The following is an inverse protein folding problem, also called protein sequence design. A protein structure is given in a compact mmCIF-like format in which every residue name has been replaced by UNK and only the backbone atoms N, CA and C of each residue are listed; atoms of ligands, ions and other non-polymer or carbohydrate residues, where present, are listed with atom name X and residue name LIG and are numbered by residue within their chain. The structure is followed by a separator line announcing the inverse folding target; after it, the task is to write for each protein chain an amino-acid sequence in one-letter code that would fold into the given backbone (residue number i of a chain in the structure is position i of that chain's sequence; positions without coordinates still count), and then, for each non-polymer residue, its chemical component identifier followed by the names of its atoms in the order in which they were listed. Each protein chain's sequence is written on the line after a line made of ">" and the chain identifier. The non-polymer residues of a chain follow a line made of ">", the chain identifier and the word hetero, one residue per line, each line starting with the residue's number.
data_IF_198809380618
#
_entry.id   IF_198809380618
#
_cell.length_a   1.000
_cell.length_b   1.000
_cell.length_c   1.000
_cell.angle_alpha   90.00
_cell.angle_beta   90.00
_cell.angle_gamma   90.00
#
_symmetry.space_group_name_H-M   'P 1'
#
loop_
_entity.id
_entity.type
_entity.pdbx_description
1 polymer ?
#
# COMPACT_ATOMS: atom_id res chain seq x y z
N UNK A 1 20.26 -35.40 -16.06
CA UNK A 1 19.07 -35.08 -16.72
C UNK A 1 19.35 -33.51 -16.39
N UNK A 2 20.57 -32.94 -16.55
CA UNK A 2 20.62 -31.45 -16.69
C UNK A 2 21.38 -30.95 -17.92
N UNK A 3 21.68 -30.50 -18.51
CA UNK A 3 21.90 -29.87 -19.69
C UNK A 3 21.40 -29.58 -21.41
N UNK A 4 21.31 -28.60 -21.42
CA UNK A 4 20.76 -27.57 -22.43
C UNK A 4 19.96 -26.55 -22.49
N UNK A 5 20.80 -25.57 -22.79
CA UNK A 5 19.94 -23.93 -23.08
C UNK A 5 21.02 -23.29 -23.46
N UNK A 6 22.22 -23.56 -23.80
CA UNK A 6 23.05 -22.43 -24.16
C UNK A 6 23.13 -22.75 -25.94
N UNK A 7 22.24 -22.42 -27.19
CA UNK A 7 23.24 -21.30 -28.52
C UNK A 7 22.12 -21.12 -29.41
N UNK A 8 21.68 -20.31 -29.78
CA UNK A 8 21.57 -19.21 -30.98
C UNK A 8 20.06 -19.00 -31.26
N UNK A 9 19.94 -18.10 -32.11
CA UNK A 9 20.62 -16.67 -32.19
C UNK A 9 19.68 -15.21 -32.45
N UNK A 10 20.39 -13.83 -32.72
CA UNK A 10 19.78 -13.01 -32.77
C UNK A 10 19.46 -12.48 -34.56
N UNK A 11 18.06 -11.68 -33.98
CA UNK A 11 17.80 -10.81 -35.24
C UNK A 11 16.20 -10.33 -35.20
N UNK A 12 16.06 -9.22 -35.52
CA UNK A 12 16.23 -7.95 -35.57
C UNK A 12 15.12 -6.54 -34.88
N UNK A 13 15.26 -5.59 -34.79
CA UNK A 13 14.72 -4.55 -34.73
C UNK A 13 12.91 -4.00 -34.78
N UNK A 14 12.48 -3.77 -33.96
CA UNK A 14 11.16 -2.94 -34.32
C UNK A 14 11.59 -1.41 -33.16
N UNK A 15 11.40 -0.50 -33.83
CA UNK A 15 11.89 1.14 -33.52
C UNK A 15 10.05 1.44 -31.45
N UNK A 16 10.65 1.82 -31.16
CA UNK A 16 9.83 3.04 -30.29
C UNK A 16 10.84 3.82 -29.42
N UNK A 17 11.48 4.92 -29.62
CA UNK A 17 11.99 5.68 -28.75
C UNK A 17 11.52 5.99 -26.99
N UNK A 18 12.65 4.68 -26.23
CA UNK A 18 13.10 5.69 -24.91
C UNK A 18 13.64 6.60 -24.35
N UNK A 19 13.43 7.66 -24.09
CA UNK A 19 14.40 8.29 -23.77
C UNK A 19 15.24 8.40 -22.58
N UNK A 20 16.17 7.90 -22.65
CA UNK A 20 17.00 7.34 -21.69
C UNK A 20 18.31 8.40 -21.85
N UNK A 21 18.24 9.26 -20.36
CA UNK A 21 18.94 10.52 -20.03
C UNK A 21 20.35 9.78 -19.67
N UNK A 22 21.71 9.27 -20.43
CA UNK A 22 22.76 9.41 -20.18
C UNK A 22 23.28 10.39 -19.48
N UNK A 23 23.96 10.08 -18.05
CA UNK A 23 24.55 10.89 -17.30
C UNK A 23 26.14 10.38 -17.42
N UNK A 24 27.10 11.55 -18.56
CA UNK A 24 28.52 10.68 -18.53
C UNK A 24 29.36 11.48 -17.56
N UNK A 25 30.05 10.62 -17.20
CA UNK A 25 31.59 10.77 -16.26
C UNK A 25 32.24 10.68 -16.89
N UNK A 26 33.32 11.95 -17.02
CA UNK A 26 34.49 11.77 -17.54
C UNK A 26 35.92 11.38 -16.70
N UNK A 27 36.32 10.82 -16.43
CA UNK A 27 37.66 10.29 -15.73
C UNK A 27 38.83 10.92 -16.22
N UNK A 28 39.55 11.61 -15.46
CA UNK A 28 41.11 12.44 -15.77
C UNK A 28 41.98 11.56 -16.11
N UNK A 29 42.41 11.87 -17.08
CA UNK A 29 43.91 11.90 -17.64
C UNK A 29 44.45 12.90 -18.46
N UNK A 30 45.99 13.56 -17.91
CA UNK A 30 46.46 14.70 -18.65
C UNK A 30 46.63 14.19 -20.21
N UNK A 31 47.29 15.42 -20.87
CA UNK A 31 48.20 15.87 -21.98
C UNK A 31 47.92 17.04 -22.58
N UNK A 32 48.57 17.95 -22.65
CA UNK A 32 48.80 19.17 -23.15
C UNK A 32 47.75 20.30 -24.37
N UNK A 33 47.82 21.65 -23.98
CA UNK A 33 47.42 22.70 -24.85
C UNK A 33 47.91 23.05 -26.02
N UNK A 34 47.06 23.64 -26.52
CA UNK A 34 46.49 25.01 -26.78
C UNK A 34 45.35 25.44 -27.18
N UNK A 35 44.70 26.37 -26.94
CA UNK A 35 43.99 27.38 -27.45
C UNK A 35 43.12 27.64 -28.79
N UNK A 36 42.08 28.26 -27.89
CA UNK A 36 40.80 28.38 -29.07
C UNK A 36 39.67 29.22 -28.45
N UNK A 37 39.35 30.07 -28.25
CA UNK A 37 38.85 30.56 -27.15
C UNK A 37 37.25 30.84 -27.89
N UNK A 38 36.08 30.06 -27.08
CA UNK A 38 34.74 30.29 -27.72
C UNK A 38 34.02 30.59 -26.35
N UNK A 39 32.90 31.90 -25.96
CA UNK A 39 32.59 31.83 -24.77
C UNK A 39 31.89 31.12 -24.55
N UNK A 40 31.63 30.24 -22.89
CA UNK A 40 30.87 29.50 -22.62
C UNK A 40 29.26 30.17 -22.39
N UNK A 41 28.73 29.67 -23.03
CA UNK A 41 27.57 30.18 -23.05
C UNK A 41 26.79 29.15 -22.03
N UNK A 42 26.77 29.70 -20.74
CA UNK A 42 26.04 28.99 -19.57
C UNK A 42 24.73 28.97 -19.99
N UNK A 43 24.20 27.83 -20.16
CA UNK A 43 23.03 27.64 -20.25
C UNK A 43 22.48 27.47 -18.74
N UNK A 44 22.47 28.48 -17.97
CA UNK A 44 21.29 28.20 -17.09
C UNK A 44 20.13 27.85 -16.84
N UNK A 45 19.85 26.35 -16.53
CA UNK A 45 18.73 25.38 -16.47
C UNK A 45 18.03 25.53 -15.40
N UNK A 46 17.40 27.36 -15.61
CA UNK A 46 16.73 27.70 -14.34
C UNK A 46 14.92 27.01 -14.96
N UNK A 47 15.07 25.02 -14.98
CA UNK A 47 14.12 24.59 -15.25
C UNK A 47 13.29 24.48 -13.86
N UNK A 48 12.63 25.37 -13.27
CA UNK A 48 11.61 25.24 -12.92
C UNK A 48 10.39 25.01 -13.77
N UNK A 49 10.19 23.18 -13.98
CA UNK A 49 9.10 23.29 -15.31
C UNK A 49 7.84 23.62 -15.05
N UNK A 50 7.52 24.80 -15.40
CA UNK A 50 6.29 25.41 -15.19
C UNK A 50 5.17 23.97 -15.40
N UNK A 51 4.52 23.58 -14.34
CA UNK A 51 3.39 22.41 -14.06
C UNK A 51 2.35 22.94 -14.86
N UNK A 52 1.87 22.16 -16.04
CA UNK A 52 0.32 22.83 -16.32
C UNK A 52 -0.76 22.43 -15.13
N UNK A 53 -1.51 23.31 -15.40
CA UNK A 53 -3.19 22.87 -14.54
C UNK A 53 -3.78 22.07 -14.54
N UNK A 54 -3.57 21.40 -15.86
CA UNK A 54 -4.22 19.94 -15.96
C UNK A 54 -2.85 19.40 -14.88
N UNK A 55 -1.91 19.20 -15.29
CA UNK A 55 -0.93 18.38 -14.49
C UNK A 55 -0.88 18.74 -12.88
N UNK A 56 -0.86 19.81 -12.90
CA UNK A 56 -0.95 19.91 -10.94
C UNK A 56 -2.24 19.50 -10.30
N UNK A 57 -3.78 19.72 -11.46
CA UNK A 57 -4.57 19.66 -10.88
C UNK A 57 -4.62 17.49 -10.49
N UNK A 58 -3.99 16.86 -11.64
CA UNK A 58 -3.88 15.63 -11.64
C UNK A 58 -2.88 15.68 -10.53
N UNK A 59 -1.90 15.68 -10.55
CA UNK A 59 -0.60 15.87 -9.09
C UNK A 59 -1.65 15.95 -7.48
N UNK A 60 -2.08 16.85 -7.39
CA UNK A 60 -2.83 17.28 -6.07
C UNK A 60 -3.85 16.21 -5.69
N UNK A 61 -4.67 15.71 -6.80
CA UNK A 61 -5.62 14.91 -6.65
C UNK A 61 -5.46 13.48 -6.70
N UNK A 62 -4.26 13.03 -7.55
CA UNK A 62 -3.45 11.81 -7.09
C UNK A 62 -3.15 11.33 -5.93
N UNK A 63 -2.60 12.71 -5.17
CA UNK A 63 -1.82 12.59 -4.21
C UNK A 63 -2.80 12.03 -2.80
N UNK A 64 -3.91 12.48 -2.77
CA UNK A 64 -5.19 12.28 -1.96
C UNK A 64 -6.02 10.81 -2.71
N UNK A 65 -5.90 9.70 -2.47
CA UNK A 65 -6.15 8.50 -2.82
C UNK A 65 -8.01 8.04 -2.31
N UNK A 66 -8.54 9.41 -1.08
CA UNK A 66 -9.78 9.52 -0.26
C UNK A 66 -10.34 10.20 -1.83
N UNK A 67 -9.89 11.71 -2.35
CA UNK A 67 -10.43 12.19 -3.11
C UNK A 67 -11.00 11.78 -4.06
N UNK A 68 -9.63 11.32 -4.78
CA UNK A 68 -9.51 10.35 -6.29
C UNK A 68 -10.76 9.33 -5.97
N UNK A 69 -11.29 8.51 -5.33
CA UNK A 69 -12.30 7.97 -4.77
C UNK A 69 -13.70 8.35 -4.76
N UNK A 70 -13.74 9.53 -4.71
CA UNK A 70 -15.23 9.99 -4.22
C UNK A 70 -15.05 10.60 -6.00
N UNK A 71 -14.10 11.24 -6.28
CA UNK A 71 -14.39 11.71 -8.09
C UNK A 71 -14.59 10.21 -8.80
N UNK A 72 -13.94 8.93 -8.52
CA UNK A 72 -14.16 7.72 -8.43
C UNK A 72 -15.86 7.39 -9.01
N UNK A 73 -16.51 8.28 -7.69
CA UNK A 73 -17.71 7.59 -7.19
C UNK A 73 -18.85 8.54 -8.14
N UNK A 74 -18.53 9.84 -8.48
CA UNK A 74 -19.34 10.65 -9.43
C UNK A 74 -19.99 11.74 -7.86
N UNK A 75 -19.85 11.53 -6.43
CA UNK A 75 -20.14 12.33 -5.76
C UNK A 75 -19.25 13.51 -5.22
N UNK A 76 -19.22 14.12 -6.23
CA UNK A 76 -18.17 15.74 -6.09
C UNK A 76 -18.92 16.74 -7.08
N UNK A 77 -19.22 17.72 -6.48
CA UNK A 77 -19.13 18.89 -6.93
C UNK A 77 -17.88 19.57 -7.07
N UNK A 78 -17.66 19.55 -8.83
CA UNK A 78 -16.51 19.75 -9.18
C UNK A 78 -16.47 21.40 -9.32
N UNK A 79 -16.93 22.43 -8.79
CA UNK A 79 -17.02 23.39 -8.61
C UNK A 79 -16.58 24.08 -7.72
N UNK A 80 -17.56 23.30 -6.41
CA UNK A 80 -17.13 23.84 -5.07
C UNK A 80 -15.47 22.98 -4.85
N UNK A 81 -15.10 22.35 -5.27
CA UNK A 81 -13.69 21.16 -5.21
C UNK A 81 -12.74 22.19 -5.66
N UNK A 82 -13.09 22.70 -6.98
CA UNK A 82 -12.08 23.45 -7.74
C UNK A 82 -11.98 25.01 -7.13
N UNK A 83 -12.70 25.59 -6.32
CA UNK A 83 -12.73 26.55 -5.25
C UNK A 83 -11.63 26.13 -4.67
N UNK A 84 -11.91 24.80 -3.52
CA UNK A 84 -10.54 24.85 -2.72
C UNK A 84 -9.49 24.46 -3.28
N UNK A 85 -9.22 23.99 -4.49
CA UNK A 85 -8.08 23.55 -4.89
C UNK A 85 -7.51 24.92 -5.16
N UNK A 86 -8.02 25.81 -5.63
CA UNK A 86 -7.36 27.15 -6.50
C UNK A 86 -6.63 27.66 -5.72
N UNK A 87 -6.39 27.74 -4.57
CA UNK A 87 -4.95 28.42 -3.63
C UNK A 87 -4.01 27.77 -4.01
N UNK A 88 -4.13 26.31 -3.57
CA UNK A 88 -2.69 25.24 -4.01
C UNK A 88 -2.81 25.05 -5.51
N UNK A 89 -3.35 24.73 -6.36
CA UNK A 89 -3.16 24.98 -8.05
C UNK A 89 -2.14 26.25 -8.42
N UNK A 90 -2.65 27.89 -7.88
CA UNK A 90 -2.31 28.87 -8.32
C UNK A 90 -0.65 28.82 -7.84
N UNK A 91 -0.80 28.18 -6.17
CA UNK A 91 0.65 28.77 -5.83
C UNK A 91 1.57 27.74 -6.33
N UNK A 92 1.28 26.36 -6.84
CA UNK A 92 1.82 25.29 -7.42
C UNK A 92 2.69 25.74 -9.07
N UNK A 93 1.69 26.44 -9.32
CA UNK A 93 1.78 27.52 -11.06
C UNK A 93 2.54 28.26 -10.97
N UNK A 94 2.18 29.41 -10.05
CA UNK A 94 2.87 30.39 -10.03
C UNK A 94 2.24 31.49 -10.10
N UNK A 95 1.00 31.29 -10.80
CA UNK A 95 0.14 32.52 -11.18
C UNK A 95 -0.73 31.95 -10.56
N UNK A 96 -1.93 33.31 -10.57
CA UNK A 96 -3.40 32.63 -10.35
C UNK A 96 -4.30 32.02 -11.43
N UNK A 97 -4.92 31.38 -11.00
CA UNK A 97 -5.34 30.18 -12.12
C UNK A 97 -6.86 30.37 -11.66
N UNK A 98 -7.80 30.50 -12.65
CA UNK A 98 -9.25 30.41 -12.80
C UNK A 98 -9.64 29.04 -12.73
N UNK A 99 -11.19 29.10 -12.04
CA UNK A 99 -11.92 28.36 -11.15
C UNK A 99 -12.32 27.32 -12.23
N UNK A 100 -12.54 27.60 -12.85
CA UNK A 100 -12.84 27.15 -14.71
C UNK A 100 -12.06 26.57 -14.96
N UNK A 101 -10.99 26.57 -15.77
CA UNK A 101 -9.69 26.06 -15.40
C UNK A 101 -9.87 24.55 -14.57
N UNK A 102 -9.15 24.82 -13.52
CA UNK A 102 -9.51 23.67 -12.28
C UNK A 102 -10.62 23.00 -12.55
N UNK A 103 -11.85 23.51 -12.67
CA UNK A 103 -12.64 22.82 -12.81
C UNK A 103 -13.06 21.78 -14.37
N UNK A 104 -12.34 22.37 -15.48
CA UNK A 104 -12.09 21.32 -16.76
C UNK A 104 -10.98 20.30 -16.24
N UNK A 105 -10.11 20.67 -15.99
CA UNK A 105 -9.09 19.27 -15.54
C UNK A 105 -9.44 18.49 -14.68
N UNK A 106 -10.60 19.13 -13.57
CA UNK A 106 -11.26 17.76 -12.37
C UNK A 106 -12.30 16.90 -13.81
N UNK A 107 -13.31 17.89 -14.38
CA UNK A 107 -13.82 17.01 -15.21
C UNK A 107 -12.99 15.75 -16.15
N UNK A 108 -12.14 16.35 -16.73
CA UNK A 108 -11.02 15.44 -17.33
C UNK A 108 -10.59 14.63 -16.97
N UNK A 109 -10.11 14.22 -15.46
CA UNK A 109 -9.45 13.26 -14.78
C UNK A 109 -10.75 11.88 -14.27
N UNK A 110 -12.16 12.80 -13.83
CA UNK A 110 -12.84 12.15 -13.62
C UNK A 110 -13.49 10.90 -15.02
N UNK A 111 -13.38 11.53 -16.23
CA UNK A 111 -13.72 10.76 -17.50
C UNK A 111 -12.55 9.68 -17.43
N UNK A 112 -11.21 10.07 -17.43
CA UNK A 112 -10.11 8.76 -17.38
C UNK A 112 -10.36 7.77 -16.18
N UNK A 113 -10.91 8.39 -14.84
CA UNK A 113 -10.95 7.39 -13.90
C UNK A 113 -12.19 6.72 -14.58
N UNK A 114 -13.29 7.15 -14.69
CA UNK A 114 -14.36 6.49 -15.63
C UNK A 114 -14.16 5.11 -15.78
N UNK A 115 -13.05 5.29 -17.10
CA UNK A 115 -12.90 3.24 -17.78
C UNK A 115 -12.18 2.81 -16.65
N UNK A 116 -11.76 2.92 -15.99
CA UNK A 116 -11.02 2.02 -14.94
C UNK A 116 -11.61 1.34 -13.63
N UNK A 117 -13.18 2.17 -14.18
CA UNK A 117 -13.97 1.87 -12.39
C UNK A 117 -14.91 0.95 -12.25
N UNK A 118 -14.90 -0.04 -12.99
CA UNK A 118 -16.43 -1.06 -12.36
C UNK A 118 -16.24 -2.22 -12.20
N UNK A 119 -14.97 -2.77 -11.49
CA UNK A 119 -15.13 -4.32 -11.20
C UNK A 119 -14.25 -4.14 -10.04
N UNK A 120 -13.77 -3.25 -9.85
CA UNK A 120 -12.82 -3.18 -8.39
C UNK A 120 -13.28 -2.93 -7.07
N UNK A 121 -15.24 -2.02 -6.87
CA UNK A 121 -15.74 -1.96 -5.78
C UNK A 121 -16.37 -3.61 -5.20
N UNK A 122 -16.61 -4.26 -6.73
CA UNK A 122 -17.58 -5.45 -6.73
C UNK A 122 -17.02 -6.40 -5.90
N UNK A 123 -15.42 -6.79 -6.24
CA UNK A 123 -14.89 -7.44 -5.84
C UNK A 123 -14.29 -7.67 -5.13
N UNK A 124 -14.13 -6.33 -4.30
CA UNK A 124 -13.98 -6.44 -3.17
C UNK A 124 -14.92 -6.49 -2.04
N UNK A 125 -16.15 -6.33 -1.78
CA UNK A 125 -17.62 -6.57 -1.80
C UNK A 125 -17.49 -8.05 -1.34
N UNK A 126 -17.39 -8.98 -3.16
CA UNK A 126 -17.46 -9.64 -2.36
C UNK A 126 -16.47 -11.17 -2.06
N UNK A 127 -15.47 -10.61 -1.74
CA UNK A 127 -14.00 -11.25 -1.25
C UNK A 127 -14.80 -10.82 0.57
N UNK A 128 -14.93 -9.57 0.96
CA UNK A 128 -15.41 -9.81 2.07
C UNK A 128 -16.84 -10.69 2.64
N UNK A 129 -17.51 -10.71 1.74
CA UNK A 129 -19.19 -10.96 1.91
C UNK A 129 -18.72 -12.61 2.23
N UNK A 130 -17.42 -13.08 1.73
CA UNK A 130 -17.26 -14.74 1.63
C UNK A 130 -16.06 -14.75 2.50
N UNK A 131 -15.89 -13.96 3.47
CA UNK A 131 -14.96 -14.36 4.61
C UNK A 131 -15.70 -14.64 5.90
N UNK A 132 -14.87 -15.29 6.61
CA UNK A 132 -14.84 -15.85 7.63
C UNK A 132 -14.02 -13.98 8.61
N UNK A 133 -14.25 -14.53 10.17
CA UNK A 133 -13.75 -13.70 10.94
C UNK A 133 -13.82 -14.32 12.39
N UNK A 134 -11.96 -14.67 12.64
CA UNK A 134 -11.92 -15.08 14.10
C UNK A 134 -11.35 -14.53 14.71
N UNK A 135 -11.39 -14.60 15.97
CA UNK A 135 -10.52 -13.84 17.09
C UNK A 135 -9.63 -14.62 18.05
N UNK A 136 -8.56 -14.25 18.27
CA UNK A 136 -7.30 -14.82 19.43
C UNK A 136 -7.24 -13.76 20.58
N UNK A 137 -7.11 -13.92 22.38
CA UNK A 137 -6.56 -13.09 23.42
C UNK A 137 -4.90 -13.70 22.83
N UNK A 138 -4.78 -13.23 24.48
CA UNK A 138 -3.26 -13.43 24.92
C UNK A 138 -2.48 -13.30 23.80
N UNK A 139 -2.23 -12.59 22.69
CA UNK A 139 -1.23 -12.76 21.88
C UNK A 139 0.13 -11.55 22.36
N UNK A 140 1.11 -11.81 22.42
CA UNK A 140 2.12 -10.52 22.29
C UNK A 140 2.76 -10.92 21.12
N UNK A 141 3.67 -9.49 20.39
CA UNK A 141 4.11 -9.17 19.44
C UNK A 141 5.43 -8.63 20.08
N UNK A 142 6.87 -9.17 20.05
CA UNK A 142 7.75 -9.40 20.19
C UNK A 142 8.75 -8.76 18.87
N UNK A 143 9.56 -7.56 18.62
CA UNK A 143 10.14 -7.63 18.00
C UNK A 143 11.99 -7.34 18.30
N UNK A 144 12.99 -8.36 17.33
CA UNK A 144 14.04 -8.83 17.78
C UNK A 144 14.77 -7.96 16.31
N UNK A 145 16.19 -7.70 16.77
CA UNK A 145 16.77 -7.34 16.12
C UNK A 145 17.46 -8.54 14.66
N UNK A 146 17.42 -8.36 13.44
CA UNK A 146 17.54 -9.51 12.55
C UNK A 146 18.78 -10.11 12.65
N UNK A 147 20.01 -9.46 13.27
CA UNK A 147 21.02 -10.30 13.32
C UNK A 147 21.52 -11.71 14.40
N UNK A 148 19.80 -11.47 14.97
CA UNK A 148 19.63 -12.91 16.34
C UNK A 148 18.52 -13.17 15.47
N UNK A 149 17.85 -13.38 14.54
CA UNK A 149 17.14 -14.31 13.81
C UNK A 149 17.19 -15.83 14.02
N UNK A 150 18.60 -15.63 13.59
CA UNK A 150 18.81 -17.64 13.43
C UNK A 150 19.43 -17.80 14.51
N UNK A 151 19.38 -17.26 15.44
CA UNK A 151 19.49 -17.87 17.01
C UNK A 151 18.37 -17.73 17.20
N UNK A 152 17.11 -17.03 17.25
CA UNK A 152 15.63 -17.09 17.53
C UNK A 152 15.19 -17.93 16.72
N UNK A 153 15.53 -18.72 15.47
CA UNK A 153 14.68 -20.13 14.59
C UNK A 153 14.88 -21.40 15.51
N UNK A 154 15.45 -21.73 15.91
CA UNK A 154 15.82 -23.52 16.63
C UNK A 154 14.66 -23.27 17.50
N UNK A 155 14.59 -22.26 19.06
CA UNK A 155 13.99 -21.56 19.61
C UNK A 155 12.28 -21.97 18.89
N UNK A 156 11.92 -20.91 17.93
CA UNK A 156 11.02 -20.86 17.18
C UNK A 156 10.06 -22.13 16.98
N UNK A 157 10.98 -22.75 16.60
CA UNK A 157 10.50 -23.88 15.83
C UNK A 157 9.83 -24.98 16.65
N UNK A 158 10.96 -24.79 17.90
CA UNK A 158 10.79 -25.84 19.18
C UNK A 158 9.21 -25.19 19.60
N UNK A 159 8.77 -23.91 19.87
CA UNK A 159 7.76 -22.95 20.21
C UNK A 159 6.50 -23.41 19.56
N UNK A 160 6.73 -23.80 18.29
CA UNK A 160 5.75 -24.02 17.23
C UNK A 160 4.75 -25.06 17.47
N UNK A 161 5.36 -26.38 17.93
CA UNK A 161 4.78 -27.17 18.39
C UNK A 161 3.70 -27.37 19.33
N UNK A 162 3.99 -26.22 20.45
CA UNK A 162 2.81 -26.22 21.46
C UNK A 162 2.35 -24.69 21.81
N UNK A 163 2.78 -23.84 20.48
CA UNK A 163 1.93 -22.61 20.28
C UNK A 163 0.75 -22.77 19.66
N UNK A 164 -0.06 -21.63 20.40
CA UNK A 164 -1.70 -22.15 19.92
C UNK A 164 -1.81 -20.88 18.45
N UNK A 165 -0.60 -20.00 18.10
CA UNK A 165 -0.70 -18.92 17.43
C UNK A 165 0.67 -18.65 17.34
N UNK A 166 1.71 -19.12 16.34
CA UNK A 166 2.52 -18.30 16.37
C UNK A 166 2.92 -17.45 14.44
N UNK A 167 3.27 -16.50 14.47
CA UNK A 167 3.45 -15.55 13.08
C UNK A 167 5.33 -15.06 13.21
N UNK A 168 5.66 -15.07 12.05
CA UNK A 168 6.87 -14.91 12.13
C UNK A 168 6.96 -13.83 11.00
N UNK A 169 7.53 -12.60 10.80
CA UNK A 169 8.07 -12.02 9.87
C UNK A 169 9.59 -11.08 10.04
N UNK A 170 10.33 -11.28 9.15
CA UNK A 170 11.33 -10.99 8.70
C UNK A 170 11.67 -9.50 8.09
N UNK A 171 12.15 -8.19 8.56
CA UNK A 171 12.20 -7.19 7.53
C UNK A 171 13.82 -7.13 7.76
N UNK A 172 14.47 -6.10 7.06
CA UNK A 172 15.54 -5.58 6.78
C UNK A 172 16.79 -5.46 8.59
N UNK A 173 16.21 -5.07 9.14
CA UNK A 173 16.67 -4.75 10.16
C UNK A 173 16.27 -5.47 11.60
N UNK A 174 14.79 -5.93 11.41
CA UNK A 174 14.51 -6.48 12.74
C UNK A 174 13.66 -7.75 12.60
N UNK A 175 13.20 -8.56 13.32
CA UNK A 175 12.24 -9.40 13.09
C UNK A 175 10.81 -9.61 14.08
N UNK A 176 9.86 -9.36 13.49
CA UNK A 176 8.63 -9.23 14.34
C UNK A 176 8.18 -10.91 14.66
N UNK A 177 7.96 -11.43 15.61
CA UNK A 177 7.41 -12.59 16.26
C UNK A 177 6.00 -12.31 16.95
N UNK A 178 4.96 -12.75 16.50
CA UNK A 178 3.66 -12.60 16.76
C UNK A 178 3.73 -14.28 17.56
N UNK A 179 3.37 -14.45 18.90
CA UNK A 179 2.77 -15.54 20.19
C UNK A 179 1.47 -15.76 21.09
N UNK A 180 1.47 -16.72 21.34
CA UNK A 180 0.30 -16.30 22.61
C UNK A 180 1.81 -16.32 24.05
N UNK A 181 0.66 -15.52 24.68
CA UNK A 181 1.55 -14.93 26.25
C UNK A 181 2.58 -16.00 26.89
N UNK A 182 1.97 -17.22 26.64
CA UNK A 182 3.00 -18.32 27.48
C UNK A 182 3.97 -18.44 26.74
N UNK A 183 4.01 -18.69 25.07
CA UNK A 183 4.99 -19.05 24.44
C UNK A 183 6.20 -17.96 24.38
N UNK A 184 5.15 -16.50 24.21
CA UNK A 184 6.11 -15.76 24.01
C UNK A 184 6.93 -14.88 25.62
N UNK A 185 6.64 -15.86 26.82
CA UNK A 185 6.93 -15.63 28.36
C UNK A 185 8.48 -16.58 28.03
N UNK A 186 8.25 -17.88 27.08
CA UNK A 186 9.53 -18.44 26.73
C UNK A 186 10.39 -18.03 26.37
N UNK A 187 9.75 -17.72 24.80
CA UNK A 187 10.80 -16.76 23.91
C UNK A 187 11.90 -15.46 24.34
N UNK A 188 11.58 -14.79 24.99
CA UNK A 188 11.99 -13.87 25.78
C UNK A 188 12.99 -14.41 27.00
N UNK A 189 12.75 -15.13 27.68
CA UNK A 189 13.64 -16.10 29.01
C UNK A 189 14.90 -16.48 28.03
N UNK A 190 14.81 -16.61 26.51
CA UNK A 190 16.00 -17.42 25.92
C UNK A 190 16.85 -16.43 24.99
N UNK A 191 16.03 -14.79 24.92
CA UNK A 191 16.83 -14.16 23.88
C UNK A 191 17.07 -13.17 24.60
N UNK A 192 18.85 -12.78 24.52
CA UNK A 192 19.52 -11.28 25.12
C UNK A 192 18.29 -10.29 24.91
N UNK A 193 17.99 -9.84 25.90
CA UNK A 193 16.97 -8.24 26.56
C UNK A 193 18.07 -7.19 25.61
N UNK A 194 19.20 -7.32 25.58
CA UNK A 194 19.60 -6.13 24.78
C UNK A 194 19.42 -6.05 22.76
N UNK A 195 19.03 -7.48 22.36
CA UNK A 195 18.48 -7.71 21.46
C UNK A 195 16.98 -7.64 20.90
N UNK A 196 16.35 -7.42 21.83
CA UNK A 196 14.67 -7.02 22.07
C UNK A 196 14.73 -6.05 22.05
N UNK A 197 14.00 -5.29 21.28
CA UNK A 197 13.54 -4.35 20.44
C UNK A 197 12.75 -3.65 21.11
N UNK A 198 11.67 -4.56 20.97
CA UNK A 198 9.81 -4.22 21.37
C UNK A 198 9.40 -5.60 21.63
N UNK A 199 8.93 -5.10 22.88
CA UNK A 199 7.37 -6.18 23.48
C UNK A 199 6.19 -5.81 23.75
N UNK A 200 5.04 -5.91 23.18
CA UNK A 200 3.76 -5.97 23.78
C UNK A 200 3.02 -7.27 24.38
N UNK A 201 2.58 -7.15 25.44
CA UNK A 201 1.72 -8.34 25.31
C UNK A 201 0.45 -8.46 25.47
N UNK A 202 -0.35 -9.15 25.56
CA UNK A 202 -1.84 -9.01 26.33
C UNK A 202 -2.85 -8.17 25.11
N UNK A 203 -2.39 -8.48 23.69
CA UNK A 203 -3.10 -8.27 22.59
C UNK A 203 -4.39 -9.54 22.04
N UNK A 204 -4.40 -8.64 21.33
CA UNK A 204 -5.79 -9.29 20.98
C UNK A 204 -5.73 -9.37 18.86
N UNK A 205 -5.29 -10.86 18.67
CA UNK A 205 -5.42 -11.35 17.00
C UNK A 205 -7.08 -11.51 16.49
N UNK A 206 -7.08 -10.34 15.42
CA UNK A 206 -8.29 -10.78 14.64
C UNK A 206 -7.94 -11.35 13.39
N UNK A 207 -8.16 -12.56 12.52
CA UNK A 207 -7.89 -13.51 11.56
C UNK A 207 -9.20 -12.90 10.84
N UNK A 208 -8.98 -12.85 9.60
CA UNK A 208 -9.96 -12.29 8.25
C UNK A 208 -9.32 -13.86 7.19
N UNK A 209 -10.44 -14.89 7.51
CA UNK A 209 -9.59 -15.71 6.46
C UNK A 209 -11.00 -15.76 4.87
N UNK A 210 -10.67 -15.23 3.97
CA UNK A 210 -10.66 -14.68 2.83
C UNK A 210 -10.90 -15.72 1.76
N UNK A 211 -11.72 -16.00 0.68
CA UNK A 211 -11.29 -16.54 -0.55
C UNK A 211 -10.04 -16.33 -0.99
N UNK A 212 -9.54 -17.45 -1.73
CA UNK A 212 -8.06 -16.82 -2.80
C UNK A 212 -7.87 -15.64 -3.44
N UNK A 213 -8.80 -15.18 -4.22
CA UNK A 213 -9.29 -14.03 -5.09
C UNK A 213 -8.80 -13.04 -4.18
N UNK A 214 -8.58 -12.86 -2.83
CA UNK A 214 -7.86 -11.60 -2.24
C UNK A 214 -6.38 -11.53 -2.41
N UNK A 215 -5.97 -12.62 -3.18
CA UNK A 215 -4.22 -12.18 -3.47
C UNK A 215 -4.36 -11.68 -4.60
N UNK A 216 -5.34 -11.74 -5.29
CA UNK A 216 -5.18 -10.76 -6.60
C UNK A 216 -6.21 -9.54 -6.97
N UNK A 217 -6.77 -9.36 -5.65
CA UNK A 217 -7.90 -7.90 -5.69
C UNK A 217 -7.58 -7.50 -4.86
N UNK A 218 -7.05 -5.78 -5.51
CA UNK A 218 -6.51 -4.91 -4.46
C UNK A 218 -7.30 -4.37 -4.04
N UNK A 219 -7.45 -3.77 -2.34
CA UNK A 219 -7.98 -2.89 -2.12
C UNK A 219 -8.67 -3.27 -0.72
N UNK A 220 -8.59 -4.62 -0.83
CA UNK A 220 -9.23 -5.40 0.37
C UNK A 220 -8.55 -4.83 1.48
N UNK A 221 -7.23 -4.85 1.67
CA UNK A 221 -6.30 -4.44 2.77
C UNK A 221 -7.01 -2.79 3.20
N UNK A 222 -7.21 -2.05 2.48
CA UNK A 222 -7.03 -1.01 2.45
C UNK A 222 -9.14 -0.45 2.38
N UNK A 223 -9.85 -1.12 1.74
CA UNK A 223 -10.93 -1.54 2.63
C UNK A 223 -11.51 -1.80 4.26
N UNK A 224 -10.24 -2.42 4.54
CA UNK A 224 -10.44 -2.88 6.20
C UNK A 224 -9.74 -2.69 6.76
N UNK A 225 -8.40 -1.95 6.87
CA UNK A 225 -8.62 -0.75 7.46
C UNK A 225 -8.93 0.21 7.61
N UNK A 226 -9.18 1.04 6.33
CA UNK A 226 -10.21 2.28 6.32
C UNK A 226 -11.05 2.59 7.11
N UNK A 227 -12.22 0.71 7.73
CA UNK A 227 -13.18 0.62 8.34
C UNK A 227 -12.90 0.81 9.79
N UNK A 228 -11.58 0.08 10.36
CA UNK A 228 -11.30 -0.11 11.43
C UNK A 228 -10.47 1.51 11.98
N UNK A 229 -10.33 2.51 11.09
CA UNK A 229 -10.03 3.47 11.42
C UNK A 229 -10.43 4.19 11.44
N UNK A 230 -11.57 4.37 10.95
CA UNK A 230 -12.96 5.56 10.60
C UNK A 230 -13.56 5.17 12.01
N UNK A 231 -13.67 3.80 12.74
CA UNK A 231 -14.03 3.73 13.71
C UNK A 231 -13.22 3.85 15.02
N UNK A 232 -11.80 4.33 14.76
CA UNK A 232 -11.37 4.87 16.41
C UNK A 232 -10.46 3.76 16.42
N UNK A 233 -10.03 2.70 16.08
CA UNK A 233 -9.88 1.23 15.77
C UNK A 233 -8.30 1.57 15.56
N UNK A 234 -7.07 1.58 16.29
CA UNK A 234 -5.83 1.59 16.39
C UNK A 234 -5.51 0.06 15.76
N UNK A 235 -4.57 -0.32 14.32
CA UNK A 235 -3.99 -1.10 14.54
C UNK A 235 -2.55 -1.68 14.67
N UNK A 236 -2.25 -2.42 15.65
CA UNK A 236 -0.73 -2.49 16.16
C UNK A 236 -0.51 -2.99 15.07
N UNK A 237 -0.56 -4.00 14.86
CA UNK A 237 0.13 -4.86 13.43
C UNK A 237 -0.34 -5.54 12.72
N UNK A 238 -0.32 -5.72 11.28
CA UNK A 238 -0.95 -6.65 10.51
C UNK A 238 0.02 -6.90 9.60
N UNK A 239 -0.84 -8.32 9.01
CA UNK A 239 0.12 -9.05 7.95
C UNK A 239 -0.86 -10.00 7.60
N UNK A 240 -0.54 -10.69 6.30
CA UNK A 240 -1.63 -11.32 5.55
C UNK A 240 -0.76 -12.76 5.39
N UNK A 241 -1.21 -13.47 5.00
CA UNK A 241 -0.53 -15.08 5.08
C UNK A 241 -1.57 -15.96 3.94
N UNK A 242 -1.13 -16.02 2.95
CA UNK A 242 -1.96 -16.14 1.52
C UNK A 242 -3.70 -15.89 2.31
N UNK A 243 -4.59 -16.46 1.91
CA UNK A 243 -5.82 -16.33 2.41
C UNK A 243 -5.67 -15.71 3.24
N UNK A 244 -5.33 -15.57 4.67
CA UNK A 244 -5.54 -15.21 5.93
C UNK A 244 -5.11 -13.51 5.75
N UNK A 245 -6.15 -12.83 6.14
CA UNK A 245 -5.33 -11.07 6.96
C UNK A 245 -5.39 -11.21 8.95
N UNK A 246 -4.00 -10.98 9.40
CA UNK A 246 -4.00 -10.99 10.57
C UNK A 246 -3.98 -9.81 11.45
N UNK A 247 -4.76 -9.07 11.93
CA UNK A 247 -4.50 -7.90 12.67
C UNK A 247 -4.72 -8.09 14.22
N UNK A 248 -3.49 -7.14 14.74
CA UNK A 248 -3.81 -7.10 16.00
C UNK A 248 -3.71 -5.82 16.20
N UNK A 249 -4.81 -5.85 17.51
CA UNK A 249 -5.28 -4.72 17.92
C UNK A 249 -5.54 -5.07 19.73
N UNK A 250 -5.17 -3.98 20.03
CA UNK A 250 -5.49 -3.65 21.58
C UNK A 250 -6.83 -4.24 21.88
N UNK A 251 -6.43 -5.18 23.35
CA UNK A 251 -7.27 -6.09 23.87
C UNK A 251 -8.66 -5.12 24.43
N UNK A 252 -8.42 -3.75 24.83
CA UNK A 252 -9.33 -2.79 24.85
C UNK A 252 -10.46 -2.76 23.80
N UNK A 253 -9.94 -2.55 21.76
CA UNK A 253 -10.69 -2.54 21.36
C UNK A 253 -10.96 -3.64 20.66
N UNK A 254 -10.63 -5.01 21.20
CA UNK A 254 -11.43 -6.49 20.42
C UNK A 254 -12.76 -6.53 19.96
N UNK A 255 -13.70 -6.08 20.79
CA UNK A 255 -14.72 -6.17 20.88
C UNK A 255 -15.47 -5.10 19.56
N UNK A 256 -15.07 -3.85 20.08
CA UNK A 256 -14.80 -2.92 18.66
C UNK A 256 -14.26 -3.64 17.39
N UNK A 257 -13.52 -3.83 17.29
CA UNK A 257 -13.11 -4.43 15.89
C UNK A 257 -13.47 -5.00 15.53
N UNK A 258 -14.01 -6.65 16.03
CA UNK A 258 -14.68 -7.59 15.59
C UNK A 258 -16.49 -7.34 15.40
N UNK A 259 -17.07 -6.49 16.39
CA UNK A 259 -18.50 -6.16 15.85
C UNK A 259 -18.25 -5.47 14.13
N UNK A 260 -17.38 -4.18 14.86
CA UNK A 260 -17.48 -3.43 12.81
C UNK A 260 -17.00 -4.42 11.86
N UNK A 261 -16.29 -5.13 11.96
CA UNK A 261 -15.87 -6.00 10.80
C UNK A 261 -16.65 -7.14 10.25
N UNK A 262 -17.32 -7.79 11.60
CA UNK A 262 -18.65 -8.49 11.52
C UNK A 262 -19.95 -7.37 10.33
N UNK A 263 -20.09 -6.26 11.04
CA UNK A 263 -20.95 -5.37 10.62
C UNK A 263 -20.93 -5.22 8.77
N UNK A 264 -19.62 -4.59 8.52
CA UNK A 264 -19.12 -4.66 7.35
C UNK A 264 -19.21 -5.99 5.85
N UNK A 265 -18.86 -6.98 6.97
CA UNK A 265 -18.85 -8.50 5.95
C UNK A 265 -20.64 -8.24 5.73
N UNK A 266 -21.29 -8.26 6.75
CA UNK A 266 -22.79 -8.39 6.77
C UNK A 266 -23.34 -7.67 5.73
N UNK A 267 -22.85 -6.37 5.67
CA UNK A 267 -23.80 -5.55 4.41
C UNK A 267 -22.93 -5.42 3.23
N UNK A 268 -21.62 -5.94 3.01
CA UNK A 268 -21.00 -6.63 1.76
C UNK A 268 -22.09 -7.45 1.07
N UNK A 269 -22.24 -8.54 2.06
CA UNK A 269 -23.50 -10.32 1.66
C UNK A 269 -24.82 -9.86 1.41
N UNK A 270 -25.38 -8.44 1.83
CA UNK A 270 -26.66 -7.84 1.44
C UNK A 270 -26.82 -7.07 0.47
N UNK A 271 -25.49 -5.88 0.11
CA UNK A 271 -25.66 -5.53 -1.44
C UNK A 271 -25.07 -6.19 -2.27
N UNK A 272 -24.42 -7.40 -2.02
CA UNK A 272 -24.18 -8.36 -3.27
C UNK A 272 -25.52 -8.60 -3.92
N UNK A 273 -26.28 -9.67 -2.78
CA UNK A 273 -28.06 -10.02 -2.77
C UNK A 273 -28.84 -9.13 -3.82
N UNK A 274 -29.11 -7.64 -3.93
CA UNK A 274 -29.57 -6.57 -4.11
C UNK A 274 -29.58 -6.53 -5.47
N UNK A 275 -27.96 -6.10 -5.69
CA UNK A 275 -27.30 -5.95 -6.93
C UNK A 275 -27.72 -6.98 -8.38
N UNK A 276 -27.86 -8.59 -7.54
CA UNK A 276 -28.54 -9.75 -8.23
C UNK A 276 -29.71 -9.37 -9.11
N UNK A 277 -30.59 -8.77 -8.13
CA UNK A 277 -31.77 -8.84 -8.47
C UNK A 277 -32.04 -7.39 -9.42
N UNK A 278 -31.27 -6.85 -9.78
CA UNK A 278 -31.64 -5.33 -10.31
C UNK A 278 -31.22 -5.52 -11.99
N UNK A 279 -30.52 -7.26 -12.04
CA UNK A 279 -30.11 -7.29 -13.40
C UNK A 279 -31.38 -7.95 -13.71
N UNK A 280 -31.82 -8.44 -13.50
CA UNK A 280 -33.38 -9.15 -14.12
C UNK A 280 -34.77 -8.42 -14.82
N UNK A 281 -33.91 -6.70 -15.03
CA UNK A 281 -35.42 -6.33 -15.48
C UNK A 281 -34.62 -5.34 -16.44
N UNK A 282 -33.54 -5.55 -17.19
CA UNK A 282 -32.81 -5.07 -18.07
C UNK A 282 -32.50 -5.66 -19.35
#
# INVERSE_FOLDING_TARGET
>A
MYLDLLNMPAQPSLHTPTRLIEVVYFRNTLFQLPIHILPATMIIVTGVTMSSISQTVYEVVSGDPILQQCISREIVNFTKLARKLKPIVSQIVGHDVAVESIKMSLIRYAYRLAEERYTFSREVLAILANSSVEVRTGIAIITIRSKVFHTAMPLLTKLAIRSRFIAIMQSITTATIVLDNDTADEFIKNIDNSDIVYVQKDQAAIVVVSPEDIMYTPGVIAYVSNILAQNSVNIIHIESCYTDTIIIVSKNDIQKAFNILMKYIDAAKKSLKIGNRSTHYL
#
